data_IF_523491264259
#
_entry.id   IF_523491264259
#
_cell.length_a   1.000
_cell.length_b   1.000
_cell.length_c   1.000
_cell.angle_alpha   90.00
_cell.angle_beta   90.00
_cell.angle_gamma   90.00
#
_symmetry.space_group_name_H-M   'P 1'
#
loop_
_entity.id
_entity.type
_entity.pdbx_description
1 polymer ?
#
# COMPACT_ATOMS: atom_id res chain seq x y z
N UNK A 1 -9.62 3.33 -12.90
CA UNK A 1 -9.62 3.88 -14.15
C UNK A 1 -7.71 4.16 -14.77
N UNK A 2 -7.66 4.92 -13.90
CA UNK A 2 -6.17 5.86 -14.77
C UNK A 2 -5.10 5.07 -13.71
N UNK A 3 -5.12 5.17 -12.46
CA UNK A 3 -4.25 4.04 -11.58
C UNK A 3 -3.73 2.64 -12.36
N UNK A 4 -4.78 1.79 -12.71
CA UNK A 4 -5.34 0.68 -13.68
C UNK A 4 -4.45 0.78 -14.85
N UNK A 5 -4.59 1.84 -15.43
CA UNK A 5 -3.64 2.07 -16.92
C UNK A 5 -2.21 2.32 -16.92
N UNK A 6 -1.87 3.12 -15.90
CA UNK A 6 -0.63 3.66 -15.67
C UNK A 6 0.33 3.40 -14.46
N UNK A 7 0.33 2.64 -13.43
CA UNK A 7 0.92 2.12 -12.35
C UNK A 7 1.86 1.11 -13.06
N UNK A 8 3.58 2.01 -12.02
CA UNK A 8 4.39 1.22 -12.47
C UNK A 8 5.03 0.00 -11.17
N UNK A 9 4.57 0.80 -9.92
CA UNK A 9 4.87 0.55 -8.25
C UNK A 9 3.72 0.26 -7.52
N UNK A 10 4.14 -0.16 -6.26
CA UNK A 10 3.24 -0.92 -5.39
C UNK A 10 4.08 -2.01 -4.60
N UNK A 11 3.14 -2.97 -4.15
CA UNK A 11 3.66 -4.34 -3.39
C UNK A 11 2.80 -5.05 -3.68
N UNK A 12 3.27 -6.44 -3.52
CA UNK A 12 2.65 -7.51 -3.94
C UNK A 12 2.92 -8.55 -2.52
N UNK A 13 1.92 -9.03 -1.88
CA UNK A 13 2.14 -9.82 -0.72
C UNK A 13 1.32 -11.36 -1.12
N UNK A 14 1.86 -12.22 -0.70
CA UNK A 14 1.37 -13.67 -1.18
C UNK A 14 1.41 -14.36 1.24
N UNK A 15 0.42 -15.02 1.67
CA UNK A 15 0.65 -15.47 2.91
C UNK A 15 -0.22 -16.63 2.48
N UNK A 16 0.31 -17.61 2.60
CA UNK A 16 0.26 -19.48 2.49
C UNK A 16 -0.57 -19.89 3.16
N UNK A 17 -1.71 -20.97 2.69
CA UNK A 17 -2.73 -21.21 3.72
C UNK A 17 -2.11 -22.15 5.16
N UNK A 18 -2.61 -21.20 5.93
CA UNK A 18 -2.78 -21.84 7.23
C UNK A 18 -1.27 -21.23 8.06
N UNK A 19 -0.97 -19.65 6.93
CA UNK A 19 0.54 -19.53 7.65
C UNK A 19 -0.28 -18.22 8.75
N UNK A 20 0.51 -17.91 9.58
CA UNK A 20 0.57 -16.66 10.94
C UNK A 20 1.69 -16.10 10.48
N UNK A 21 1.47 -14.64 9.89
CA UNK A 21 2.72 -14.37 9.70
C UNK A 21 3.21 -13.66 10.77
N UNK A 22 4.69 -13.57 10.83
CA UNK A 22 5.50 -13.82 12.28
C UNK A 22 5.83 -12.85 13.04
N UNK A 23 5.86 -11.48 11.65
CA UNK A 23 6.08 -10.06 11.94
C UNK A 23 4.94 -9.51 11.09
N UNK A 24 4.71 -7.75 11.27
CA UNK A 24 3.86 -6.89 10.95
C UNK A 24 4.73 -6.88 9.62
N UNK A 25 4.55 -6.46 8.70
CA UNK A 25 4.67 -6.27 7.08
C UNK A 25 4.59 -4.69 7.36
N UNK A 26 5.71 -3.91 6.96
CA UNK A 26 5.76 -2.49 6.91
C UNK A 26 6.34 -2.18 5.42
N UNK A 27 5.31 -1.38 4.55
CA UNK A 27 6.04 -0.49 3.48
C UNK A 27 6.14 0.67 3.76
N UNK A 28 7.31 1.24 3.48
CA UNK A 28 7.61 2.64 3.57
C UNK A 28 7.59 3.51 2.07
N UNK A 29 6.53 4.20 1.58
CA UNK A 29 7.12 4.71 -0.07
C UNK A 29 7.68 6.27 0.23
N UNK A 30 8.60 6.54 0.06
CA UNK A 30 9.12 7.63 0.05
C UNK A 30 8.85 8.69 -1.75
N UNK A 31 8.72 9.68 -1.22
CA UNK A 31 8.32 10.52 -2.62
C UNK A 31 9.37 11.39 -2.47
N UNK A 32 10.15 11.17 -3.76
CA UNK A 32 11.85 11.51 -3.87
C UNK A 32 11.49 12.26 -5.30
N UNK A 33 10.57 12.40 -6.22
CA UNK A 33 10.79 12.82 -7.62
C UNK A 33 9.78 14.10 -7.97
N UNK A 34 10.48 15.03 -8.36
CA UNK A 34 9.57 16.56 -8.18
C UNK A 34 8.51 16.02 -9.34
N UNK A 35 7.42 16.49 -9.88
CA UNK A 35 6.65 16.83 -10.79
C UNK A 35 5.86 15.72 -11.14
N UNK A 36 5.92 14.23 -10.68
CA UNK A 36 5.55 13.22 -10.96
C UNK A 36 3.97 12.74 -10.12
N UNK A 37 3.13 12.23 -10.63
CA UNK A 37 2.08 11.39 -10.40
C UNK A 37 2.39 10.26 -9.72
N UNK A 38 2.10 10.06 -8.49
CA UNK A 38 2.47 8.54 -7.89
C UNK A 38 1.07 7.51 -8.43
N UNK A 39 1.28 6.81 -8.53
CA UNK A 39 0.10 5.73 -9.02
C UNK A 39 1.02 4.42 -8.55
N UNK A 40 0.39 3.73 -7.39
CA UNK A 40 0.99 2.52 -6.87
C UNK A 40 -0.20 1.72 -7.07
N UNK A 41 0.14 0.25 -6.49
CA UNK A 41 -1.06 -0.67 -6.16
C UNK A 41 -0.66 -1.76 -5.62
N UNK A 42 -1.14 -1.52 -4.14
CA UNK A 42 -0.74 -2.94 -2.97
C UNK A 42 -2.05 -4.11 -3.46
N UNK A 43 -1.01 -5.18 -3.74
CA UNK A 43 -2.09 -6.26 -3.72
C UNK A 43 -1.91 -7.43 -2.27
N UNK A 44 -2.13 -7.41 -1.71
CA UNK A 44 -2.08 -8.58 -0.47
C UNK A 44 -3.53 -9.66 -0.68
N UNK A 45 -2.63 -11.06 -0.69
CA UNK A 45 -3.73 -12.02 -0.57
C UNK A 45 -3.18 -13.08 0.48
N UNK A 46 -4.28 -13.01 1.35
CA UNK A 46 -4.07 -14.23 2.25
C UNK A 46 -5.27 -15.15 2.43
N UNK A 47 -4.36 -16.31 2.06
CA UNK A 47 -4.68 -17.80 1.54
C UNK A 47 -5.48 -18.76 2.64
N UNK A 48 -6.18 -19.26 2.61
CA UNK A 48 -7.40 -20.32 3.68
C UNK A 48 -6.86 -20.57 5.44
N UNK A 49 -6.86 -20.13 6.00
CA UNK A 49 -6.58 -19.79 7.47
C UNK A 49 -5.13 -19.07 7.79
N UNK A 50 -4.85 -17.91 7.08
CA UNK A 50 -3.47 -16.95 6.94
C UNK A 50 -3.89 -15.97 7.62
N UNK A 51 -3.18 -15.48 8.40
CA UNK A 51 -2.93 -14.50 9.01
C UNK A 51 -2.00 -13.49 8.67
N UNK A 52 -2.14 -11.99 8.25
CA UNK A 52 -0.81 -11.18 8.60
C UNK A 52 -1.57 -9.52 9.06
N UNK A 53 -0.58 -8.84 9.30
CA UNK A 53 -0.37 -7.57 9.53
C UNK A 53 0.42 -6.68 8.54
N UNK A 54 -0.19 -5.81 7.97
CA UNK A 54 0.11 -5.08 7.42
C UNK A 54 0.34 -3.38 7.53
N UNK A 55 1.65 -2.70 7.36
CA UNK A 55 1.18 -0.84 7.69
C UNK A 55 1.56 -0.62 6.56
N UNK A 56 1.12 0.45 5.45
CA UNK A 56 1.21 1.01 4.41
C UNK A 56 1.45 2.24 5.06
N UNK A 57 3.00 2.54 5.20
CA UNK A 57 3.51 4.65 5.31
C UNK A 57 3.79 5.55 4.08
N UNK A 58 2.84 6.63 4.12
CA UNK A 58 3.42 7.48 3.10
C UNK A 58 3.88 9.10 3.85
N UNK A 59 4.60 9.81 3.24
CA UNK A 59 4.84 10.72 3.54
C UNK A 59 5.08 11.71 2.61
N UNK A 60 4.55 12.69 2.24
CA UNK A 60 5.23 13.63 1.42
C UNK A 60 6.15 14.81 1.95
N UNK A 61 6.76 14.79 1.34
CA UNK A 61 7.88 16.10 1.73
C UNK A 61 7.50 17.43 1.51
N UNK A 62 8.00 18.55 1.89
CA UNK A 62 7.20 19.85 1.80
C UNK A 62 7.71 20.32 0.42
N UNK A 63 6.25 21.03 -0.19
CA UNK A 63 7.33 21.42 -2.29
C UNK A 63 5.27 22.09 -2.07
N UNK A 64 6.05 23.39 -2.26
CA UNK A 64 4.97 24.38 -3.05
C UNK A 64 4.05 24.18 -4.35
N UNK A 65 3.94 22.74 -4.54
CA UNK A 65 3.34 22.84 -5.95
C UNK A 65 2.09 21.16 -5.46
N UNK A 66 1.09 21.20 -5.82
CA UNK A 66 -0.22 20.36 -5.64
C UNK A 66 0.38 19.11 -6.34
N UNK A 67 1.08 17.87 -5.36
CA UNK A 67 0.96 16.35 -6.16
C UNK A 67 -0.55 15.91 -5.94
N UNK A 68 -0.67 15.09 -7.22
CA UNK A 68 -1.61 14.13 -7.09
C UNK A 68 -1.00 12.37 -6.60
N UNK A 69 -1.77 12.02 -6.01
CA UNK A 69 -1.43 10.59 -5.07
C UNK A 69 -2.80 9.62 -5.74
N UNK A 70 -2.27 8.80 -6.14
CA UNK A 70 -3.77 8.04 -6.78
C UNK A 70 -3.58 6.55 -6.59
N UNK A 71 -3.17 6.04 -5.23
CA UNK A 71 -2.95 4.24 -4.89
C UNK A 71 -4.27 3.95 -4.66
N UNK A 72 -4.08 2.22 -5.50
CA UNK A 72 -5.07 1.37 -5.37
C UNK A 72 -4.64 0.05 -4.22
N UNK A 73 -5.56 -0.29 -3.52
CA UNK A 73 -5.27 -1.18 -2.65
C UNK A 73 -6.13 -2.61 -2.57
N UNK A 74 -5.70 -3.50 -2.77
CA UNK A 74 -6.36 -5.39 -3.14
C UNK A 74 -6.17 -5.47 -2.01
N UNK A 75 -7.50 -6.38 -1.24
CA UNK A 75 -6.55 -7.06 -0.18
C UNK A 75 -7.94 -8.64 -0.23
N UNK A 76 -7.34 -9.58 -0.16
CA UNK A 76 -8.41 -10.84 -0.71
C UNK A 76 -7.72 -11.46 0.29
N UNK A 77 -8.65 -11.57 1.21
CA UNK A 77 -8.92 -12.78 2.41
C UNK A 77 -9.81 -13.83 1.68
N UNK A 78 -8.95 -15.26 2.07
CA UNK A 78 -9.62 -16.87 1.93
C UNK A 78 -10.19 -17.05 2.75
N UNK A 79 -10.84 -18.35 3.13
CA UNK A 79 -11.69 -18.93 4.12
C UNK A 79 -11.01 -18.72 5.01
N UNK A 80 -11.58 -18.18 6.29
CA UNK A 80 -11.26 -18.17 8.14
C UNK A 80 -9.83 -17.46 7.84
N UNK A 81 -9.28 -16.36 6.73
CA UNK A 81 -8.03 -15.63 6.64
C UNK A 81 -8.33 -14.70 7.25
N UNK A 82 -7.24 -13.73 7.88
CA UNK A 82 -7.28 -12.48 8.71
C UNK A 82 -6.16 -11.37 7.87
N UNK A 83 -6.67 -9.83 7.22
CA UNK A 83 -5.84 -9.08 6.91
C UNK A 83 -6.07 -8.14 7.63
N UNK A 84 -4.90 -7.91 8.47
CA UNK A 84 -5.23 -6.40 9.94
C UNK A 84 -4.16 -5.18 8.71
N UNK A 85 -4.68 -4.29 7.94
CA UNK A 85 -4.61 -3.33 6.99
C UNK A 85 -4.32 -2.35 7.91
N UNK A 86 -3.37 -1.43 7.75
CA UNK A 86 -3.45 -0.12 8.48
C UNK A 86 -2.15 0.80 7.61
N UNK A 87 -2.81 2.04 7.67
CA UNK A 87 -2.31 3.22 6.52
C UNK A 87 -2.28 4.26 7.36
N UNK A 88 -0.75 4.69 7.60
CA UNK A 88 -0.13 6.19 8.32
C UNK A 88 0.18 7.19 7.15
N UNK A 89 -0.59 7.82 7.01
CA UNK A 89 -0.17 8.79 5.68
C UNK A 89 -0.23 10.28 6.50
N UNK A 90 1.40 11.45 5.98
CA UNK A 90 1.37 12.49 6.64
C UNK A 90 1.91 13.26 5.45
N UNK A 91 0.25 14.13 4.54
CA UNK A 91 0.45 14.98 3.96
C UNK A 91 0.86 16.23 4.02
N UNK A 92 1.54 17.10 3.18
CA UNK A 92 1.62 18.71 3.41
C UNK A 92 0.84 19.29 2.51
N UNK A 93 0.12 20.17 2.76
CA UNK A 93 -0.99 20.82 1.65
C UNK A 93 -0.61 21.52 0.45
N UNK A 94 0.84 22.10 0.74
CA UNK A 94 1.39 22.88 -0.19
C UNK A 94 0.68 24.28 0.19
N UNK A 95 1.22 25.10 -0.04
CA UNK A 95 0.82 26.65 0.02
C UNK A 95 -0.18 27.16 -1.46
#
# INVERSE_FOLDING_TARGET
>A
ALNSAVFSDGSFCYIPPGVRCPMELSTYFRINEAMTGQFERTLLIADEGAYVSYLEGCTAPIRDEHQLHAAVVELVALKDAEIKYSTVQNWYPGD
#
